data_IF_251647586394
#
_entry.id   IF_251647586394
#
_cell.length_a   1.000
_cell.length_b   1.000
_cell.length_c   1.000
_cell.angle_alpha   90.00
_cell.angle_beta   90.00
_cell.angle_gamma   90.00
#
_symmetry.space_group_name_H-M   'P 1'
#
loop_
_entity.id
_entity.type
_entity.pdbx_description
1 polymer ?
#
# COMPACT_ATOMS: atom_id res chain seq x y z
N UNK A 1 0.60 11.65 -12.09
CA UNK A 1 0.67 10.71 -12.07
C UNK A 1 -0.77 10.37 -10.91
N UNK A 2 -1.68 9.79 -11.69
CA UNK A 2 -2.94 9.39 -10.98
C UNK A 2 -2.87 8.70 -9.48
N UNK A 3 -3.29 9.35 -8.21
CA UNK A 3 -3.01 9.28 -7.17
C UNK A 3 -4.28 7.95 -6.92
N UNK A 4 -3.27 6.87 -6.29
CA UNK A 4 -4.60 5.31 -5.93
C UNK A 4 -5.19 5.31 -4.83
N UNK A 5 -5.60 4.84 -4.33
CA UNK A 5 -7.13 4.63 -3.32
C UNK A 5 -6.52 5.64 -2.42
N UNK A 6 -7.42 6.43 -1.47
CA UNK A 6 -7.63 7.43 -0.75
C UNK A 6 -8.19 6.65 0.41
N UNK A 7 -8.39 5.59 1.65
CA UNK A 7 -8.65 4.91 2.07
C UNK A 7 -8.86 6.08 4.07
N UNK A 8 -9.92 6.41 4.29
CA UNK A 8 -10.62 7.42 5.29
C UNK A 8 -11.02 6.43 6.25
N UNK A 9 -10.97 6.52 7.76
CA UNK A 9 -11.38 5.91 9.06
C UNK A 9 -12.70 6.34 8.82
N UNK A 10 -13.85 5.91 9.16
CA UNK A 10 -15.27 6.25 9.65
C UNK A 10 -15.52 7.55 10.25
N UNK A 11 -14.70 7.70 10.96
CA UNK A 11 -14.56 9.03 12.35
C UNK A 11 -13.81 10.30 11.75
N UNK A 12 -13.15 10.09 10.53
CA UNK A 12 -11.95 10.87 10.07
C UNK A 12 -12.76 12.51 9.87
N UNK A 13 -12.47 13.36 10.82
CA UNK A 13 -12.74 14.74 10.15
C UNK A 13 -12.60 15.75 8.36
N UNK A 14 -13.28 15.92 7.94
CA UNK A 14 -12.79 16.82 6.81
C UNK A 14 -11.35 17.34 6.17
N UNK A 15 -11.03 18.14 7.58
CA UNK A 15 -10.12 18.60 7.30
C UNK A 15 -8.44 17.66 7.24
N UNK A 16 -8.97 16.77 7.91
CA UNK A 16 -7.85 15.47 8.14
C UNK A 16 -8.04 14.20 6.79
N UNK A 17 -8.78 14.45 6.23
CA UNK A 17 -9.04 14.00 4.49
C UNK A 17 -8.34 14.26 3.85
N UNK A 18 -8.13 15.97 4.07
CA UNK A 18 -7.95 16.90 2.71
C UNK A 18 -6.30 16.39 3.68
N UNK A 19 -5.82 16.37 4.23
CA UNK A 19 -4.37 16.23 4.85
C UNK A 19 -3.81 15.41 4.11
N UNK A 20 -4.54 14.52 4.44
CA UNK A 20 -4.01 13.03 3.38
C UNK A 20 -4.24 12.88 2.31
N UNK A 21 -4.98 13.59 1.64
CA UNK A 21 -5.08 14.07 0.18
C UNK A 21 -3.78 14.47 -0.44
N UNK A 22 -3.90 15.35 0.27
CA UNK A 22 -2.34 16.61 0.11
C UNK A 22 -1.20 16.57 0.47
N UNK A 23 -1.10 14.76 1.38
CA UNK A 23 0.25 14.32 2.23
C UNK A 23 0.84 15.79 2.98
N UNK A 24 -0.16 16.22 3.59
CA UNK A 24 0.31 17.16 4.61
C UNK A 24 1.21 16.89 5.80
N UNK A 25 1.91 15.38 6.14
CA UNK A 25 2.64 14.95 6.77
C UNK A 25 4.19 15.00 6.42
N UNK A 26 5.08 14.30 7.99
CA UNK A 26 6.39 14.57 7.17
C UNK A 26 6.60 12.94 7.68
N UNK A 27 7.00 12.56 6.58
CA UNK A 27 7.63 10.84 6.88
C UNK A 27 8.40 10.63 8.34
N UNK A 28 7.72 9.83 9.01
CA UNK A 28 8.30 9.34 10.14
C UNK A 28 9.02 7.97 10.27
N UNK A 29 8.40 7.27 9.37
CA UNK A 29 8.83 5.33 9.50
C UNK A 29 8.68 4.96 8.13
N UNK A 30 9.32 3.87 7.84
CA UNK A 30 9.22 3.41 6.51
C UNK A 30 9.61 1.80 6.73
N UNK A 31 9.16 0.55 5.98
CA UNK A 31 9.64 -0.52 6.22
C UNK A 31 9.23 -1.02 4.52
N UNK A 32 9.56 -2.29 4.28
CA UNK A 32 9.76 -2.95 3.22
C UNK A 32 8.61 -4.32 3.53
N UNK A 33 8.13 -4.43 3.08
CA UNK A 33 6.67 -5.79 3.18
C UNK A 33 6.54 -6.20 1.26
N UNK A 34 6.28 -7.98 1.40
CA UNK A 34 6.04 -8.72 0.09
C UNK A 34 7.15 -9.65 -0.15
N UNK A 35 6.94 -10.30 -1.21
CA UNK A 35 8.03 -11.40 -1.63
C UNK A 35 8.32 -12.54 -0.84
N UNK A 36 9.30 -11.85 -0.31
CA UNK A 36 10.00 -12.76 1.17
C UNK A 36 10.19 -11.91 2.60
N UNK A 37 9.51 -10.73 2.65
CA UNK A 37 9.27 -10.03 3.88
C UNK A 37 7.67 -10.29 4.17
N UNK A 38 7.62 -9.88 5.74
CA UNK A 38 5.96 -10.73 5.94
C UNK A 38 5.07 -9.75 5.45
N UNK A 39 3.99 -10.32 5.10
CA UNK A 39 2.85 -9.63 4.72
C UNK A 39 2.07 -8.30 5.89
N UNK A 40 3.04 -9.11 7.15
CA UNK A 40 2.60 -7.90 8.12
C UNK A 40 3.35 -7.26 8.92
N UNK A 41 3.21 -5.85 9.30
CA UNK A 41 4.03 -5.08 10.20
C UNK A 41 3.78 -4.47 10.95
N UNK A 42 4.52 -3.67 12.21
CA UNK A 42 3.34 -2.97 12.89
C UNK A 42 3.97 -1.43 13.18
N UNK A 43 3.48 0.02 12.63
CA UNK A 43 4.00 1.00 12.47
C UNK A 43 3.63 1.63 13.84
N UNK A 44 5.06 2.67 14.50
CA UNK A 44 4.60 3.31 15.56
C UNK A 44 3.62 4.18 16.11
N UNK A 45 3.39 4.66 16.99
CA UNK A 45 1.90 5.04 17.91
C UNK A 45 1.86 6.46 16.70
N UNK A 46 2.92 7.01 16.69
CA UNK A 46 3.04 8.45 15.81
C UNK A 46 2.86 8.26 14.72
N UNK A 47 2.44 7.50 13.36
CA UNK A 47 2.25 7.23 12.08
C UNK A 47 0.90 7.71 12.35
N UNK A 48 0.33 8.71 11.77
CA UNK A 48 -1.14 8.97 11.54
C UNK A 48 -1.77 8.43 10.36
N UNK A 49 -0.95 7.97 9.14
CA UNK A 49 -1.36 7.48 8.09
C UNK A 49 0.06 6.80 7.48
N UNK A 50 -0.65 5.90 6.47
CA UNK A 50 0.91 5.15 5.60
C UNK A 50 0.21 5.31 4.12
N UNK A 51 1.13 5.67 3.21
CA UNK A 51 1.52 5.56 1.49
C UNK A 51 1.90 3.73 1.48
N UNK A 52 1.58 2.99 0.75
CA UNK A 52 2.10 2.22 0.70
C UNK A 52 2.44 2.21 -1.14
N UNK A 53 3.50 1.88 -1.72
CA UNK A 53 4.02 1.92 -2.79
C UNK A 53 4.69 0.86 -3.33
N UNK A 54 3.65 0.12 -4.12
CA UNK A 54 4.31 -1.01 -5.03
C UNK A 54 5.78 -0.40 -5.68
N UNK A 55 6.97 -1.75 -5.25
CA UNK A 55 7.89 -1.49 -5.91
C UNK A 55 8.00 -2.68 -7.43
N UNK A 56 7.85 -2.22 -8.86
CA UNK A 56 8.14 -2.84 -9.65
C UNK A 56 9.21 -3.74 -9.33
N UNK A 57 9.50 -5.06 -9.41
CA UNK A 57 10.72 -6.05 -10.10
C UNK A 57 10.58 -5.91 -11.61
N UNK A 58 11.72 -5.33 -12.32
CA UNK A 58 11.85 -5.45 -13.81
C UNK A 58 11.75 -7.36 -14.08
N UNK A 59 11.05 -7.00 -14.75
CA UNK A 59 10.41 -8.26 -15.05
C UNK A 59 10.99 -7.99 -16.79
N UNK A 60 11.92 -8.86 -17.34
CA UNK A 60 13.04 -8.59 -18.24
C UNK A 60 11.49 -8.73 -19.41
N UNK A 61 10.49 -8.87 -19.65
CA UNK A 61 9.22 -8.85 -20.53
C UNK A 61 9.20 -7.33 -20.49
N UNK A 62 9.28 -6.25 -21.62
CA UNK A 62 9.15 -5.09 -22.07
C UNK A 62 7.69 -4.97 -22.20
N UNK A 63 6.55 -5.19 -21.42
CA UNK A 63 5.37 -4.68 -21.41
C UNK A 63 5.24 -3.05 -20.55
N UNK A 64 4.55 -2.26 -21.00
CA UNK A 64 4.72 -1.03 -20.73
C UNK A 64 3.88 -0.94 -19.52
N UNK A 65 4.13 -1.36 -18.37
CA UNK A 65 3.27 -1.51 -17.01
C UNK A 65 2.65 0.34 -16.96
N UNK A 66 1.38 -0.07 -17.03
CA UNK A 66 1.13 1.50 -16.77
C UNK A 66 -0.21 1.51 -15.69
N UNK A 67 0.05 0.77 -14.87
CA UNK A 67 -1.13 0.70 -13.53
C UNK A 67 -0.82 0.62 -11.90
N UNK A 68 0.71 0.72 -11.52
CA UNK A 68 1.55 0.83 -10.00
C UNK A 68 -0.01 2.00 -9.36
N UNK A 69 -0.34 1.81 -8.70
CA UNK A 69 -1.06 2.88 -7.66
C UNK A 69 -1.39 2.32 -6.63
N UNK A 70 -0.61 3.44 -6.09
CA UNK A 70 -0.34 3.47 -4.17
C UNK A 70 -1.27 3.69 -3.55
N UNK A 71 -1.17 3.26 -2.34
CA UNK A 71 -2.39 3.46 -1.33
C UNK A 71 -2.52 4.48 -0.34
N UNK A 72 -3.10 5.09 -0.20
CA UNK A 72 -2.71 5.92 1.46
C UNK A 72 -3.98 5.91 1.98
N UNK A 73 -3.42 5.25 3.52
CA UNK A 73 -4.27 4.91 4.31
C UNK A 73 -4.16 5.29 5.67
N UNK A 74 -5.24 6.27 6.41
CA UNK A 74 -5.37 6.60 7.65
C UNK A 74 -5.38 5.87 8.71
N UNK A 75 -4.43 5.98 10.05
CA UNK A 75 -4.91 5.01 11.23
C UNK A 75 -6.13 4.57 11.38
N UNK A 76 -6.75 3.18 11.15
CA UNK A 76 -7.81 2.65 11.39
C UNK A 76 -8.30 2.46 10.19
N UNK A 77 -7.99 2.48 9.29
CA UNK A 77 -8.50 2.58 7.67
C UNK A 77 -8.04 1.30 6.96
N UNK A 78 -8.64 0.98 5.64
CA UNK A 78 -8.52 0.35 4.91
C UNK A 78 -9.04 0.83 3.15
N UNK A 79 -7.49 0.71 2.77
CA UNK A 79 -7.24 1.24 0.98
C UNK A 79 -6.77 -0.51 0.20
N UNK A 80 -6.41 0.10 -1.37
CA UNK A 80 -6.59 -0.58 -2.51
C UNK A 80 -4.80 -0.03 -2.67
N UNK A 81 -4.31 -1.44 -3.08
CA UNK A 81 -3.08 -0.70 -4.05
C UNK A 81 -3.35 -2.06 -5.31
N UNK A 82 -2.63 -1.40 -5.92
CA UNK A 82 -2.58 -2.19 -7.51
C UNK A 82 -1.20 -2.41 -7.76
N UNK A 83 -0.90 -3.81 -7.81
CA UNK A 83 0.38 -4.01 -8.31
C UNK A 83 0.33 -5.52 -9.29
N UNK A 84 1.03 -6.43 -9.78
CA UNK A 84 1.79 -7.27 -10.46
C UNK A 84 0.86 -8.69 -9.28
N UNK A 85 0.38 -9.47 -10.38
CA UNK A 85 0.08 -10.84 -9.42
C UNK A 85 -0.05 -11.82 -10.43
N UNK A 86 0.52 -13.21 -10.26
CA UNK A 86 0.78 -13.96 -10.84
C UNK A 86 0.18 -15.15 -10.22
N UNK A 87 -0.56 -16.23 -10.92
CA UNK A 87 -1.40 -17.43 -10.26
C UNK A 87 0.06 -18.60 -9.98
N UNK A 88 -0.02 -19.16 -9.03
CA UNK A 88 0.87 -20.10 -8.54
C UNK A 88 0.95 -21.37 -9.09
N UNK A 89 0.41 -21.26 -10.53
CA UNK A 89 0.09 -22.34 -11.37
C UNK A 89 0.62 -22.39 -13.01
N UNK A 90 0.31 -20.98 -13.41
CA UNK A 90 0.73 -20.42 -14.24
C UNK A 90 1.44 -18.79 -14.58
N UNK A 91 2.67 -18.68 -14.26
CA UNK A 91 3.20 -17.66 -13.71
C UNK A 91 3.77 -16.88 -15.33
N UNK A 92 2.90 -17.27 -16.16
CA UNK A 92 3.13 -16.60 -17.71
C UNK A 92 1.59 -15.57 -17.47
N UNK A 93 0.62 -15.80 -17.17
CA UNK A 93 -0.17 -14.92 -16.84
C UNK A 93 -0.51 -13.98 -15.64
N UNK A 94 0.71 -12.79 -16.27
CA UNK A 94 0.42 -11.85 -14.49
C UNK A 94 -0.34 -10.43 -15.38
N UNK A 95 -1.58 -10.68 -14.40
CA UNK A 95 -2.72 -9.78 -13.73
C UNK A 95 -2.74 -8.67 -12.96
N UNK A 96 -2.85 -7.22 -13.22
CA UNK A 96 -2.92 -6.38 -12.31
C UNK A 96 -4.57 -6.76 -11.62
N UNK A 97 -4.08 -6.57 -10.31
CA UNK A 97 -5.12 -7.06 -9.25
C UNK A 97 -4.89 -5.74 -8.14
N UNK A 98 -5.83 -5.46 -7.80
CA UNK A 98 -6.05 -4.76 -6.36
C UNK A 98 -5.51 -5.68 -5.32
N UNK A 99 -4.63 -5.44 -4.02
CA UNK A 99 -4.68 -5.77 -2.94
C UNK A 99 -4.85 -5.23 -1.92
N UNK A 100 -5.91 -5.56 -0.66
CA UNK A 100 -6.24 -4.83 0.44
C UNK A 100 -4.99 -4.65 1.31
N UNK A 101 -5.50 -3.49 1.85
CA UNK A 101 -4.29 -2.74 2.51
C UNK A 101 -5.02 -2.38 3.81
N UNK A 102 -4.91 -3.07 4.72
CA UNK A 102 -5.28 -2.24 6.42
C UNK A 102 -4.34 -1.75 7.07
N UNK A 103 -4.53 -0.74 8.19
CA UNK A 103 -4.17 0.10 9.04
C UNK A 103 -4.37 0.30 10.37
N UNK A 104 -4.63 -0.89 10.93
CA UNK A 104 -5.69 -0.96 12.68
C UNK A 104 -5.52 0.59 13.15
N UNK A 105 -6.23 0.48 14.19
CA UNK A 105 -5.89 1.54 15.17
C UNK A 105 -4.92 1.29 16.01
N UNK A 106 -4.64 0.53 16.24
CA UNK A 106 -3.33 -0.40 17.14
C UNK A 106 -1.98 -0.29 16.32
N UNK A 107 -1.81 0.11 15.23
CA UNK A 107 -0.56 0.89 13.99
C UNK A 107 -0.36 -0.90 13.58
N UNK A 108 -1.23 -1.82 13.81
CA UNK A 108 -0.91 -3.36 12.91
C UNK A 108 -1.36 -2.99 11.32
N UNK A 109 -0.28 -3.24 10.37
CA UNK A 109 -0.48 -3.04 8.66
C UNK A 109 -0.50 -4.54 8.39
N UNK A 110 -1.63 -4.27 7.77
CA UNK A 110 -1.60 -5.97 6.79
C UNK A 110 -2.05 -5.63 5.26
N UNK A 111 -1.01 -6.51 4.41
CA UNK A 111 -1.23 -6.66 3.21
C UNK A 111 -1.92 -8.07 2.91
N UNK A 112 -2.70 -7.46 1.60
CA UNK A 112 -3.92 -9.56 1.63
C UNK A 112 -3.37 -9.22 -0.39
N UNK A 113 -3.43 -10.45 -0.80
CA UNK A 113 -3.81 -10.12 -2.21
C UNK A 113 -4.49 -11.53 -2.63
N UNK A 114 -5.18 -11.13 -3.79
CA UNK A 114 -6.24 -11.74 -3.95
C UNK A 114 -5.37 -13.67 -4.98
N UNK A 115 -4.09 -13.16 -5.88
CA UNK A 115 -3.79 -14.30 -6.28
C UNK A 115 -2.61 -15.23 -5.00
N UNK A 116 -2.11 -16.04 -5.61
CA UNK A 116 -1.61 -16.94 -4.80
C UNK A 116 -0.36 -16.52 -4.62
N UNK A 117 0.53 -15.96 -5.71
CA UNK A 117 1.79 -15.01 -5.29
C UNK A 117 2.03 -13.56 -6.12
N UNK A 118 2.97 -13.02 -5.65
CA UNK A 118 3.85 -11.70 -6.10
C UNK A 118 5.11 -11.82 -5.86
N UNK A 119 5.59 -11.54 -7.16
CA UNK A 119 7.11 -11.47 -6.85
C UNK A 119 7.54 -9.95 -6.18
N UNK A 120 6.24 -8.94 -6.34
CA UNK A 120 6.38 -7.76 -6.09
C UNK A 120 7.19 -7.72 -4.92
N UNK A 121 7.80 -6.68 -4.28
CA UNK A 121 7.88 -5.67 -2.95
C UNK A 121 7.53 -4.65 -2.77
N UNK A 122 6.71 -3.76 -1.48
CA UNK A 122 6.02 -3.00 -1.67
C UNK A 122 7.18 -1.95 -0.54
N UNK A 123 7.10 -0.43 -0.64
CA UNK A 123 7.41 0.29 0.65
C UNK A 123 6.55 0.68 1.18
N UNK A 124 6.48 0.72 2.40
CA UNK A 124 5.21 1.29 3.04
C UNK A 124 5.56 2.60 3.96
N UNK A 125 5.41 3.22 3.73
CA UNK A 125 6.35 5.35 4.76
C UNK A 125 5.29 5.32 5.45
N UNK A 126 5.15 5.40 6.67
CA UNK A 126 4.89 5.96 7.74
C UNK A 126 4.73 7.68 7.83
N UNK A 127 3.97 8.37 7.85
CA UNK A 127 3.48 10.08 7.97
C UNK A 127 3.01 10.71 9.35
N UNK A 128 3.32 11.32 10.43
CA UNK A 128 3.01 12.30 10.98
C UNK A 128 2.46 13.57 10.75
N UNK A 129 1.22 13.70 10.99
CA UNK A 129 0.91 15.03 10.88
C UNK A 129 1.42 16.31 12.19
N UNK A 130 1.89 17.57 11.66
CA UNK A 130 1.86 18.61 12.75
C UNK A 130 0.91 19.68 13.06
#
# INVERSE_FOLDING_TARGET
>A
MALGSVAVSGGMSKKAKERLMYMDGKLVWSAAMGASSGMSTTAPAEVDYIVVKPMAFAFADSRPYSQQKTARVARGGSGHVSWMQHSRYNSSIASSNYAKVTFSAEGNISIYYPADNSDDYCTVEGYHYY
#
